data_IF_536007272034
#
_entry.id   IF_536007272034
#
_cell.length_a   1.000
_cell.length_b   1.000
_cell.length_c   1.000
_cell.angle_alpha   90.00
_cell.angle_beta   90.00
_cell.angle_gamma   90.00
#
_symmetry.space_group_name_H-M   'P 1'
#
loop_
_entity.id
_entity.type
_entity.pdbx_description
1 polymer ?
#
# COMPACT_ATOMS: atom_id res chain seq x y z
N UNK A 1 -14.02 28.26 8.19
CA UNK A 1 -15.30 27.24 9.31
C UNK A 1 -15.23 27.78 10.53
N UNK A 2 -14.17 27.20 10.95
CA UNK A 2 -13.79 27.43 12.53
C UNK A 2 -14.14 28.86 12.90
N UNK A 3 -13.37 29.91 11.69
CA UNK A 3 -13.27 31.38 12.73
C UNK A 3 -14.75 31.91 12.57
N UNK A 4 -15.82 31.46 11.97
CA UNK A 4 -16.87 32.26 12.22
C UNK A 4 -18.33 31.10 12.24
N UNK A 5 -17.90 30.05 13.12
CA UNK A 5 -18.65 29.05 13.21
C UNK A 5 -20.60 29.32 13.28
N UNK A 6 -20.67 30.52 13.92
CA UNK A 6 -22.01 31.05 13.67
C UNK A 6 -23.08 31.64 12.10
N UNK A 7 -21.84 31.61 11.11
CA UNK A 7 -22.24 31.80 9.88
C UNK A 7 -22.33 30.21 9.30
N UNK A 8 -21.85 29.13 9.58
CA UNK A 8 -21.85 27.66 9.01
C UNK A 8 -23.33 27.50 8.87
N UNK A 9 -23.73 26.39 8.13
CA UNK A 9 -24.77 25.83 7.66
C UNK A 9 -25.30 25.23 9.03
N UNK A 10 -26.07 25.36 9.45
CA UNK A 10 -27.03 24.20 10.91
C UNK A 10 -26.32 22.98 11.37
N UNK A 11 -26.60 22.35 10.43
CA UNK A 11 -25.51 20.73 10.31
C UNK A 11 -24.66 21.03 10.93
N UNK A 12 -23.45 21.73 10.39
CA UNK A 12 -22.08 21.73 10.38
C UNK A 12 -21.84 22.34 12.13
N UNK A 13 -23.00 23.52 12.63
CA UNK A 13 -22.95 23.86 13.79
C UNK A 13 -23.53 22.68 14.60
N UNK A 14 -24.16 21.96 14.60
CA UNK A 14 -24.51 20.53 15.16
C UNK A 14 -23.91 19.90 15.60
N UNK A 15 -22.49 19.94 15.37
CA UNK A 15 -21.84 18.90 15.47
C UNK A 15 -20.38 19.09 16.22
N UNK A 16 -20.00 18.13 17.05
CA UNK A 16 -18.70 18.88 17.39
C UNK A 16 -17.48 19.26 16.65
N UNK A 17 -16.62 20.00 16.84
CA UNK A 17 -15.11 20.64 16.29
C UNK A 17 -14.55 19.01 15.76
N UNK A 18 -14.01 18.99 14.50
CA UNK A 18 -13.06 18.35 14.38
C UNK A 18 -11.97 18.16 15.01
N UNK A 19 -11.17 17.34 15.88
CA UNK A 19 -10.00 17.39 16.18
C UNK A 19 -9.17 17.46 15.23
N UNK A 20 -8.77 18.22 15.10
CA UNK A 20 -7.58 18.48 14.38
C UNK A 20 -5.81 17.90 14.84
N UNK A 21 -5.69 17.45 15.92
CA UNK A 21 -4.88 17.28 16.69
C UNK A 21 -4.80 15.12 16.43
N UNK A 22 -5.66 14.96 15.33
CA UNK A 22 -5.91 13.42 15.26
C UNK A 22 -6.97 12.87 14.06
N UNK A 23 -6.01 13.46 12.83
CA UNK A 23 -6.27 13.37 12.03
C UNK A 23 -6.14 11.96 10.79
N UNK A 24 -7.17 11.11 10.17
CA UNK A 24 -6.84 9.94 8.99
C UNK A 24 -7.20 10.25 7.95
N UNK A 25 -6.42 10.17 6.98
CA UNK A 25 -6.69 10.49 6.00
C UNK A 25 -6.85 9.24 5.32
N UNK A 26 -8.06 8.87 3.85
CA UNK A 26 -8.27 7.67 3.19
C UNK A 26 -8.76 7.91 1.95
N UNK A 27 -7.67 7.67 1.10
CA UNK A 27 -7.54 8.15 -0.49
C UNK A 27 -7.83 6.66 -1.52
N UNK A 28 -8.99 6.43 -2.45
CA UNK A 28 -8.67 5.90 -3.35
C UNK A 28 -7.97 6.16 -4.53
N UNK A 29 -7.23 5.06 -5.49
CA UNK A 29 -6.66 5.45 -6.63
C UNK A 29 -5.83 6.78 -6.72
N UNK A 30 -5.90 7.59 -7.37
CA UNK A 30 -4.82 8.83 -7.15
C UNK A 30 -5.10 9.62 -6.03
N UNK A 31 -6.21 9.54 -5.74
CA UNK A 31 -6.19 10.14 -4.43
C UNK A 31 -5.79 9.18 -2.69
N UNK A 32 -5.23 8.53 -3.02
CA UNK A 32 -4.46 7.59 -2.29
C UNK A 32 -2.87 8.32 -2.39
N UNK A 33 -2.55 8.44 -3.58
CA UNK A 33 -1.29 9.46 -3.84
C UNK A 33 -1.41 10.68 -2.82
N UNK A 34 -2.32 11.62 -3.55
CA UNK A 34 -3.09 12.59 -2.75
C UNK A 34 -3.44 12.96 -0.98
N UNK A 35 -3.77 12.12 -0.66
CA UNK A 35 -3.19 11.74 0.60
C UNK A 35 -1.99 11.49 1.62
N UNK A 36 -1.55 10.76 0.83
CA UNK A 36 -0.12 10.38 1.18
C UNK A 36 0.81 11.71 1.01
N UNK A 37 0.64 12.18 -0.15
CA UNK A 37 1.09 13.60 -0.80
C UNK A 37 0.80 14.91 0.77
N UNK A 38 -0.05 14.97 1.18
CA UNK A 38 -0.49 15.81 2.13
C UNK A 38 0.15 15.23 3.24
N UNK A 39 0.13 14.23 3.54
CA UNK A 39 1.17 14.06 4.93
C UNK A 39 2.85 14.29 4.60
N UNK A 40 3.30 13.81 3.81
CA UNK A 40 4.66 14.66 3.54
C UNK A 40 4.74 15.66 3.69
N UNK A 41 3.66 16.61 3.11
CA UNK A 41 3.85 18.42 3.14
C UNK A 41 3.78 18.83 4.15
N UNK A 42 3.02 17.89 5.03
CA UNK A 42 2.74 18.47 6.44
C UNK A 42 3.78 18.30 7.37
N UNK A 43 4.69 17.66 7.01
CA UNK A 43 5.84 17.06 7.67
C UNK A 43 7.53 17.86 7.17
N UNK A 44 7.41 17.89 5.86
CA UNK A 44 8.67 18.54 5.41
C UNK A 44 7.72 19.10 4.14
N UNK A 45 7.72 20.56 4.20
CA UNK A 45 6.52 21.56 3.12
C UNK A 45 7.26 21.45 1.74
N UNK A 46 6.91 21.51 1.06
CA UNK A 46 7.58 21.55 -0.75
C UNK A 46 8.73 22.84 -0.84
N UNK A 47 9.31 22.85 -1.90
CA UNK A 47 10.40 24.05 -1.48
C UNK A 47 9.49 24.65 -2.55
N UNK A 48 10.23 26.12 -2.35
CA UNK A 48 9.11 27.35 -2.26
C UNK A 48 9.00 27.76 -4.30
N UNK A 49 9.73 26.77 -4.86
CA UNK A 49 9.41 27.23 -6.09
C UNK A 49 8.08 25.88 -6.97
N UNK A 50 7.87 25.20 -6.25
CA UNK A 50 6.92 23.94 -6.00
C UNK A 50 5.35 23.93 -5.73
N UNK A 51 4.65 23.35 -6.40
CA UNK A 51 3.45 23.58 -5.95
C UNK A 51 3.06 22.95 -4.37
N UNK A 52 2.60 23.27 -3.88
CA UNK A 52 1.99 22.93 -2.30
C UNK A 52 1.93 24.12 -1.11
N UNK A 53 1.55 23.46 -0.23
CA UNK A 53 1.16 24.55 1.10
C UNK A 53 2.74 24.48 1.74
N UNK A 54 3.19 25.88 1.67
CA UNK A 54 4.84 25.93 2.49
C UNK A 54 4.52 26.68 3.76
N UNK A 55 3.51 26.98 3.90
CA UNK A 55 3.23 27.61 5.50
C UNK A 55 3.01 26.15 7.00
N UNK A 56 2.60 26.96 8.03
CA UNK A 56 2.78 25.77 8.87
C UNK A 56 1.27 25.40 8.32
N UNK A 57 0.92 23.83 8.96
CA UNK A 57 -0.36 23.31 9.12
C UNK A 57 -0.77 23.20 9.95
N UNK A 58 -2.03 23.17 10.76
CA UNK A 58 -2.71 23.55 11.74
C UNK A 58 -3.33 22.19 12.16
N UNK A 59 -3.11 21.10 11.95
CA UNK A 59 -3.27 19.71 11.67
C UNK A 59 -2.29 18.61 12.18
N UNK A 60 -2.24 17.91 12.49
CA UNK A 60 -1.72 16.29 12.91
C UNK A 60 -2.00 14.69 12.04
N UNK A 61 -1.73 15.01 10.43
CA UNK A 61 -2.30 13.44 10.46
C UNK A 61 -1.23 12.35 10.88
N UNK A 62 -2.11 11.38 11.65
CA UNK A 62 -1.90 10.14 12.43
C UNK A 62 -1.88 9.00 11.75
N UNK A 63 -2.31 9.06 10.70
CA UNK A 63 -2.24 7.50 9.60
C UNK A 63 -2.56 7.89 8.33
N UNK A 64 -2.79 7.14 7.22
CA UNK A 64 -3.38 7.15 6.05
C UNK A 64 -4.05 5.83 5.94
N UNK A 65 -4.97 5.54 4.82
CA UNK A 65 -5.63 4.58 4.37
C UNK A 65 -5.42 5.04 2.86
N UNK A 66 -4.63 4.52 2.09
CA UNK A 66 -4.77 4.05 0.58
C UNK A 66 -5.15 2.90 -0.11
N UNK A 67 -6.39 2.99 -0.91
CA UNK A 67 -6.95 1.88 -1.27
C UNK A 67 -6.40 2.10 -3.16
N UNK A 68 -6.18 0.48 -3.15
CA UNK A 68 -5.47 0.63 -4.89
C UNK A 68 -4.81 2.40 -5.00
N UNK A 69 -3.97 2.65 -4.82
CA UNK A 69 -3.81 4.05 -4.70
C UNK A 69 -2.39 3.82 -6.26
N UNK A 70 -2.25 4.92 -6.66
CA UNK A 70 -1.26 5.14 -7.38
C UNK A 70 -0.11 5.55 -6.51
N UNK A 71 1.43 5.46 -7.05
CA UNK A 71 2.53 6.35 -6.59
C UNK A 71 3.79 6.97 -7.46
N UNK A 72 3.00 8.11 -8.40
CA UNK A 72 3.77 8.34 -9.16
C UNK A 72 4.65 9.81 -9.10
N UNK A 73 4.66 9.85 -7.66
CA UNK A 73 5.93 10.36 -7.18
C UNK A 73 6.59 9.84 -6.79
N UNK A 74 6.50 8.57 -6.41
CA UNK A 74 7.36 7.41 -5.57
C UNK A 74 8.06 8.17 -4.14
N UNK A 75 6.76 8.42 -3.26
CA UNK A 75 7.45 9.59 -2.33
C UNK A 75 6.27 8.88 -1.31
N UNK A 76 6.84 7.71 -0.86
CA UNK A 76 6.06 7.29 0.71
C UNK A 76 6.41 8.41 1.66
N UNK A 77 5.27 8.90 2.72
CA UNK A 77 5.56 9.64 3.99
C UNK A 77 6.07 8.43 5.16
N UNK A 78 7.33 8.10 5.37
CA UNK A 78 7.95 6.80 6.22
C UNK A 78 8.07 7.57 8.11
N UNK A 79 7.54 8.53 8.12
CA UNK A 79 7.22 8.99 9.08
C UNK A 79 6.03 9.12 9.72
N UNK A 80 4.83 8.76 8.77
CA UNK A 80 3.01 8.67 8.66
C UNK A 80 2.77 7.22 8.87
N UNK A 81 1.83 6.49 9.33
CA UNK A 81 1.68 5.08 9.57
C UNK A 81 0.40 5.15 8.45
N UNK A 82 0.85 4.14 7.71
CA UNK A 82 -0.38 3.87 6.42
C UNK A 82 -1.01 2.51 6.24
N UNK A 83 -1.84 2.15 6.28
CA UNK A 83 -2.65 1.27 5.81
C UNK A 83 -2.83 1.28 3.95
N UNK A 84 -2.11 0.64 3.50
CA UNK A 84 -2.37 0.47 1.88
C UNK A 84 -3.70 -0.95 1.33
N UNK A 85 -4.64 -0.91 1.05
CA UNK A 85 -5.59 -2.03 0.42
C UNK A 85 -4.56 -2.35 -0.89
N UNK A 86 -4.40 -3.17 -1.25
CA UNK A 86 -4.39 -3.56 -2.74
C UNK A 86 -5.25 -4.38 -3.31
N UNK A 87 -6.31 -4.13 -4.11
CA UNK A 87 -7.20 -4.94 -4.68
C UNK A 87 -6.76 -5.86 -5.32
N UNK A 88 -6.80 -7.32 -4.87
CA UNK A 88 -6.50 -8.71 -6.16
C UNK A 88 -6.36 -8.72 -7.70
N UNK A 89 -7.39 -8.47 -7.66
CA UNK A 89 -7.97 -8.26 -9.19
C UNK A 89 -7.99 -6.94 -9.61
N UNK A 90 -7.26 -6.21 -9.33
CA UNK A 90 -7.53 -4.25 -9.59
C UNK A 90 -6.88 -4.42 -11.21
N UNK A 91 -7.68 -3.73 -11.68
CA UNK A 91 -7.30 -3.73 -13.85
C UNK A 91 -6.84 -2.63 -13.90
N UNK A 92 -7.00 -0.77 -13.12
CA UNK A 92 -6.31 -0.03 -13.40
C UNK A 92 -5.06 0.47 -12.73
N UNK A 93 -4.69 -0.13 -11.63
CA UNK A 93 -3.37 -0.29 -11.11
C UNK A 93 -3.28 -1.35 -10.95
N UNK A 94 -2.84 -2.51 -11.87
CA UNK A 94 -2.84 -3.83 -12.42
C UNK A 94 -1.45 -4.33 -11.75
N UNK A 95 -0.47 -3.39 -11.91
CA UNK A 95 0.80 -3.64 -11.04
C UNK A 95 0.75 -4.13 -9.65
N UNK A 96 -0.23 -2.88 -8.61
CA UNK A 96 -0.42 -3.48 -7.30
C UNK A 96 0.55 -2.56 -6.76
N UNK A 97 1.15 -1.07 -7.77
CA UNK A 97 2.40 -0.51 -7.49
C UNK A 97 2.24 0.02 -5.50
N UNK A 98 0.62 0.64 -5.52
CA UNK A 98 0.39 0.76 -3.90
C UNK A 98 1.72 0.21 -2.74
N UNK A 99 2.05 -1.21 -3.48
CA UNK A 99 2.77 -2.01 -2.23
C UNK A 99 3.93 -1.45 -2.20
N UNK A 100 4.53 -0.18 -3.11
CA UNK A 100 5.63 1.08 -2.48
C UNK A 100 5.24 1.64 -1.61
N UNK A 101 4.49 2.12 -1.04
CA UNK A 101 3.87 2.77 0.07
C UNK A 101 4.75 2.38 1.19
N UNK A 102 4.74 0.86 1.46
CA UNK A 102 5.35 0.46 2.86
C UNK A 102 7.03 0.38 2.08
N UNK A 103 7.39 -0.15 0.99
CA UNK A 103 8.38 -1.19 0.87
C UNK A 103 9.82 0.31 0.49
N UNK A 104 9.50 1.25 -0.29
CA UNK A 104 9.80 2.35 -0.13
C UNK A 104 10.07 3.21 1.26
N UNK A 105 9.67 2.92 2.36
CA UNK A 105 10.09 3.03 4.08
C UNK A 105 10.83 2.49 4.58
N UNK A 106 11.63 1.73 4.26
CA UNK A 106 12.46 0.71 4.65
C UNK A 106 13.81 1.40 4.84
N UNK A 107 14.14 1.22 5.81
CA UNK A 107 15.29 2.10 6.34
C UNK A 107 15.40 3.89 6.70
N UNK A 108 14.31 4.18 6.15
CA UNK A 108 14.02 5.72 5.81
C UNK A 108 12.71 6.80 7.08
N UNK A 109 13.36 7.12 7.50
CA UNK A 109 12.63 8.25 8.32
C UNK A 109 12.84 7.28 10.10
N UNK A 110 12.11 7.78 11.28
CA UNK A 110 12.67 7.08 12.31
C UNK A 110 12.17 5.56 12.35
N UNK A 111 11.25 4.88 11.56
CA UNK A 111 10.81 3.66 11.63
C UNK A 111 9.90 3.45 12.98
N UNK A 112 9.31 4.47 13.36
CA UNK A 112 8.33 3.89 14.87
C UNK A 112 7.18 4.04 13.73
N UNK A 113 6.70 4.46 12.31
CA UNK A 113 5.50 4.15 11.67
C UNK A 113 5.38 3.01 11.29
N UNK A 114 4.36 2.43 11.66
CA UNK A 114 3.72 0.98 11.14
C UNK A 114 3.10 1.65 9.50
N UNK A 115 3.66 0.52 8.64
CA UNK A 115 3.36 0.90 7.09
C UNK A 115 2.79 -0.94 6.64
N UNK A 116 1.73 -0.75 6.38
CA UNK A 116 1.23 -2.39 6.21
C UNK A 116 0.37 -2.01 4.55
N UNK A 117 0.19 -3.25 4.71
CA UNK A 117 -0.25 -3.97 3.19
C UNK A 117 -1.30 -4.99 3.55
N UNK A 118 -2.41 -4.49 2.72
CA UNK A 118 -3.84 -5.46 3.03
C UNK A 118 -4.27 -6.15 1.39
N UNK A 119 -3.59 -6.87 1.11
CA UNK A 119 -3.53 -7.90 -0.07
C UNK A 119 -4.97 -8.27 0.09
N UNK A 120 -6.24 -7.51 -0.73
CA UNK A 120 -7.38 -8.36 -0.82
C UNK A 120 -7.88 -9.27 -1.58
N UNK A 121 -7.82 -10.36 -1.73
CA UNK A 121 -7.61 -11.46 -3.01
C UNK A 121 -8.95 -11.31 -3.41
N UNK A 122 -8.97 -11.00 -5.04
CA UNK A 122 -10.78 -11.30 -5.93
C UNK A 122 -10.96 -10.04 -5.75
N UNK A 123 -10.52 -8.89 -4.74
CA UNK A 123 -11.06 -7.39 -4.93
C UNK A 123 -10.66 -6.73 -6.48
N UNK A 124 -11.79 -5.87 -6.95
CA UNK A 124 -11.28 -5.21 -7.82
C UNK A 124 -10.94 -3.36 -7.69
N UNK A 125 -10.87 -3.23 -8.57
CA UNK A 125 -10.30 -1.51 -8.18
C UNK A 125 -11.00 -1.00 -7.45
N UNK A 126 -12.37 -1.07 -8.59
CA UNK A 126 -13.81 0.17 -8.48
C UNK A 126 -14.65 -0.12 -7.69
N UNK A 127 -14.27 -1.26 -6.83
CA UNK A 127 -16.00 -1.54 -6.54
C UNK A 127 -16.16 -1.48 -4.46
N UNK A 128 -14.75 -0.36 -4.51
CA UNK A 128 -14.61 -0.16 -3.38
C UNK A 128 -15.54 1.54 -2.47
N UNK A 129 -16.25 1.98 -3.52
CA UNK A 129 -17.21 2.96 -3.44
C UNK A 129 -18.39 2.66 -4.60
N UNK A 130 -19.09 3.59 -3.95
CA UNK A 130 -20.82 3.90 -5.27
C UNK A 130 -20.48 4.35 -6.52
N UNK A 131 -19.50 5.23 -6.40
CA UNK A 131 -19.47 6.35 -7.53
C UNK A 131 -18.70 5.18 -9.03
N UNK A 132 -17.96 4.00 -9.00
CA UNK A 132 -17.36 3.49 -10.14
C UNK A 132 -17.61 2.18 -10.22
N UNK A 133 -18.76 1.83 -9.11
CA UNK A 133 -19.65 0.39 -9.33
C UNK A 133 -20.49 0.23 -10.18
N UNK A 134 -20.88 -0.89 -11.02
CA UNK A 134 -21.48 -1.12 -11.98
C UNK A 134 -23.01 -1.33 -11.32
N UNK A 135 -24.15 -0.61 -11.56
CA UNK A 135 -25.59 -0.88 -10.68
C UNK A 135 -25.47 -0.53 -9.82
N UNK A 136 -24.34 0.59 -8.90
CA UNK A 136 -24.68 1.03 -7.99
C UNK A 136 -24.17 2.70 -8.30
N UNK A 137 -23.64 3.03 -9.53
CA UNK A 137 -22.97 4.38 -9.39
C UNK A 137 -23.63 5.20 -10.92
N UNK A 138 -24.04 6.52 -10.32
CA UNK A 138 -25.10 7.12 -11.42
C UNK A 138 -24.43 7.32 -12.77
N UNK A 139 -23.08 7.29 -12.73
CA UNK A 139 -21.98 7.54 -13.99
C UNK A 139 -22.12 6.28 -14.35
N UNK A 140 -21.78 6.27 -15.81
CA UNK A 140 -21.49 5.21 -16.86
C UNK A 140 -20.27 4.85 -15.87
N UNK A 141 -20.22 2.98 -15.01
CA UNK A 141 -19.41 2.25 -14.57
C UNK A 141 -19.24 0.85 -15.30
N UNK A 142 -17.66 0.59 -15.32
CA UNK A 142 -17.06 -0.44 -15.17
C UNK A 142 -16.86 -1.64 -14.39
N UNK A 143 -16.97 -3.20 -14.40
CA UNK A 143 -15.71 -3.91 -13.82
C UNK A 143 -14.36 -3.74 -14.78
N UNK A 144 -13.15 -3.35 -14.07
CA UNK A 144 -11.72 -2.82 -14.74
C UNK A 144 -11.13 -3.97 -14.90
N UNK A 145 -11.53 -5.07 -14.00
CA UNK A 145 -10.77 -6.32 -14.35
C UNK A 145 -11.09 -6.72 -16.46
N UNK A 146 -9.74 -7.05 -16.79
CA UNK A 146 -9.79 -7.15 -18.23
C UNK A 146 -9.64 -8.82 -18.27
N UNK A 147 -10.49 -9.58 -18.64
CA UNK A 147 -10.28 -11.28 -19.01
C UNK A 147 -9.45 -11.46 -20.04
N UNK A 148 -8.42 -11.99 -20.04
CA UNK A 148 -7.95 -12.31 -20.88
C UNK A 148 -8.47 -13.57 -21.91
N UNK A 149 -8.08 -14.07 -23.01
CA UNK A 149 -8.50 -15.16 -23.32
C UNK A 149 -9.20 -16.44 -23.16
N UNK A 150 -7.92 -16.86 -21.50
CA UNK A 150 -8.56 -17.80 -20.89
C UNK A 150 -8.96 -17.23 -19.36
N UNK A 151 -10.39 -17.49 -19.11
CA UNK A 151 -10.66 -17.26 -18.11
C UNK A 151 -9.62 -17.38 -16.90
N UNK A 152 -9.24 -16.28 -15.71
CA UNK A 152 -8.54 -15.73 -14.43
C UNK A 152 -9.13 -16.93 -13.48
N UNK A 153 -9.07 -17.80 -12.65
CA UNK A 153 -9.72 -18.72 -12.13
C UNK A 153 -9.82 -17.41 -10.90
N UNK A 154 -8.92 -16.55 -10.81
CA UNK A 154 -8.99 -15.84 -9.76
C UNK A 154 -9.75 -14.76 -9.61
N UNK A 155 -9.72 -14.24 -10.88
CA UNK A 155 -10.56 -12.65 -11.19
C UNK A 155 -11.13 -12.93 -11.88
N UNK A 156 -11.41 -13.62 -12.90
CA UNK A 156 -12.93 -13.61 -13.99
C UNK A 156 -14.47 -13.47 -13.08
N UNK A 157 -14.82 -12.42 -13.69
CA UNK A 157 -16.42 -12.28 -12.97
C UNK A 157 -16.71 -14.12 -13.31
N UNK A 158 -17.53 -14.07 -11.84
CA UNK A 158 -18.12 -15.76 -11.48
C UNK A 158 -17.20 -16.36 -10.75
N UNK A 159 -15.81 -16.37 -10.59
CA UNK A 159 -14.84 -17.03 -10.45
C UNK A 159 -15.36 -17.35 -9.04
N UNK A 160 -14.88 -17.95 -8.16
CA UNK A 160 -15.43 -18.60 -6.69
C UNK A 160 -14.92 -17.32 -5.55
N UNK A 161 -13.67 -17.28 -5.96
CA UNK A 161 -12.36 -15.94 -5.22
C UNK A 161 -12.82 -14.37 -4.89
N UNK A 162 -13.94 -14.02 -6.84
CA UNK A 162 -13.97 -12.98 -6.88
C UNK A 162 -15.26 -12.32 -6.10
N UNK A 163 -14.62 -11.23 -5.32
CA UNK A 163 -15.53 -10.30 -5.09
C UNK A 163 -17.03 -9.56 -5.26
N UNK A 164 -18.02 -9.71 -4.48
CA UNK A 164 -19.00 -8.80 -5.11
C UNK A 164 -18.93 -7.15 -4.71
N UNK A 165 -19.11 -6.40 -5.31
CA UNK A 165 -19.28 -5.08 -4.44
C UNK A 165 -19.49 -4.80 -3.19
N UNK A 166 -20.81 -5.44 -2.66
CA UNK A 166 -21.14 -5.62 -1.51
C UNK A 166 -19.85 -6.35 -0.44
N UNK A 167 -19.24 -7.43 -0.84
CA UNK A 167 -18.05 -7.97 -0.26
C UNK A 167 -16.70 -7.03 0.26
N UNK A 168 -16.62 -6.26 -1.00
CA UNK A 168 -15.35 -5.56 -1.01
C UNK A 168 -15.80 -4.23 -0.27
N UNK A 169 -16.75 -3.34 -0.44
CA UNK A 169 -16.69 -2.63 0.49
C UNK A 169 -17.32 -2.95 1.90
N UNK A 170 -17.75 -4.05 2.39
CA UNK A 170 -17.80 -4.42 3.75
C UNK A 170 -16.43 -4.72 4.34
N UNK A 171 -15.40 -5.10 3.46
CA UNK A 171 -14.01 -5.35 3.84
C UNK A 171 -13.47 -4.57 3.95
N UNK A 172 -13.19 -3.91 2.71
CA UNK A 172 -12.87 -2.55 2.91
C UNK A 172 -12.62 -1.45 4.18
N UNK A 173 -14.19 -0.90 4.39
CA UNK A 173 -15.22 -0.43 5.69
C UNK A 173 -14.04 -1.10 7.02
N UNK A 174 -14.20 -2.69 6.74
CA UNK A 174 -13.60 -3.04 8.21
C UNK A 174 -11.67 -2.99 8.62
N UNK A 175 -11.70 -2.81 7.23
CA UNK A 175 -9.75 -2.61 7.09
C UNK A 175 -9.71 -0.65 7.68
N UNK A 176 -10.47 -0.03 7.31
CA UNK A 176 -10.83 1.21 6.86
C UNK A 176 -10.67 1.34 8.88
N UNK A 177 -11.61 1.09 9.15
CA UNK A 177 -11.97 1.01 10.77
C UNK A 177 -10.86 0.25 11.40
N UNK A 178 -9.92 -0.76 11.17
CA UNK A 178 -8.82 -0.99 12.08
C UNK A 178 -8.04 -0.33 11.83
N UNK A 179 -7.58 0.35 10.81
CA UNK A 179 -6.49 1.71 10.97
C UNK A 179 -7.31 3.12 11.61
N UNK A 180 -7.76 3.29 11.29
CA UNK A 180 -8.78 4.60 12.35
C UNK A 180 -8.46 4.28 13.96
N UNK A 181 -9.03 2.95 14.38
CA UNK A 181 -8.73 2.27 15.47
C UNK A 181 -7.34 2.14 16.08
N UNK A 182 -6.87 2.31 15.34
CA UNK A 182 -4.61 1.96 15.88
C UNK A 182 -4.40 3.17 16.26
N UNK A 183 -4.51 4.21 14.10
CA UNK A 183 -3.54 5.26 14.29
C UNK A 183 -4.57 7.09 14.98
N UNK A 184 -5.43 6.74 15.23
CA UNK A 184 -6.20 7.92 15.84
C UNK A 184 -7.05 7.42 17.41
N UNK A 185 -7.12 6.76 17.28
CA UNK A 185 -7.56 5.85 18.46
C UNK A 185 -6.60 5.16 19.09
N UNK A 186 -5.44 4.93 18.92
CA UNK A 186 -4.42 4.12 19.79
C UNK A 186 -4.92 3.09 20.31
N UNK A 187 -5.71 2.42 19.52
CA UNK A 187 -6.29 0.97 20.19
C UNK A 187 -5.30 -0.25 19.48
N UNK A 188 -4.49 -0.73 19.94
CA UNK A 188 -3.22 -1.51 19.92
C UNK A 188 -3.73 -2.97 19.60
N UNK A 189 -5.33 -3.63 20.33
CA UNK A 189 -5.64 -4.53 19.86
C UNK A 189 -5.85 -4.64 18.86
N UNK A 190 -6.14 -3.81 17.92
CA UNK A 190 -6.69 -4.53 16.32
C UNK A 190 -5.16 -4.18 15.39
N UNK A 191 -4.12 -4.12 16.06
CA UNK A 191 -2.91 -4.14 15.08
C UNK A 191 -2.55 -5.96 14.20
N UNK A 192 -2.88 -6.52 15.20
CA UNK A 192 -2.75 -8.00 14.73
C UNK A 192 -3.31 -8.00 13.25
N UNK A 193 -4.48 -7.43 12.92
CA UNK A 193 -5.04 -6.93 12.05
C UNK A 193 -4.63 -6.80 10.57
N UNK A 194 -3.57 -5.93 10.83
CA UNK A 194 -2.76 -4.81 10.26
C UNK A 194 -1.25 -5.58 9.74
N UNK A 195 -0.81 -5.88 10.90
CA UNK A 195 0.63 -6.01 11.15
C UNK A 195 1.67 -7.58 10.88
N UNK A 196 0.79 -7.78 9.82
CA UNK A 196 1.10 -9.67 9.05
C UNK A 196 1.19 -10.45 10.26
N UNK A 197 0.61 -10.68 11.34
CA UNK A 197 0.02 -11.56 12.03
C UNK A 197 -0.51 -12.88 11.64
N UNK A 198 -1.25 -12.40 10.15
CA UNK A 198 -2.06 -13.49 9.39
C UNK A 198 -3.34 -12.96 10.19
N UNK A 199 -4.00 -12.46 11.50
CA UNK A 199 -5.34 -12.56 11.90
C UNK A 199 -6.32 -11.83 10.71
N UNK A 200 -7.30 -12.61 10.40
CA UNK A 200 -8.56 -11.45 9.79
C UNK A 200 -9.43 -10.81 10.53
N UNK A 201 -9.91 -9.88 9.89
CA UNK A 201 -11.00 -9.20 10.50
C UNK A 201 -12.38 -10.03 10.76
N UNK A 202 -13.21 -10.59 11.44
CA UNK A 202 -14.46 -11.43 11.17
C UNK A 202 -15.44 -10.59 10.02
N UNK A 203 -15.75 -9.11 10.82
CA UNK A 203 -16.57 -7.78 10.03
C UNK A 203 -15.67 -8.06 8.37
N UNK A 204 -14.95 -8.15 7.59
CA UNK A 204 -14.61 -8.34 6.59
C UNK A 204 -15.19 -9.51 5.40
N UNK A 205 -15.98 -10.29 6.27
CA UNK A 205 -16.99 -11.65 5.61
C UNK A 205 -15.53 -12.28 4.51
N UNK A 206 -16.33 -13.05 4.04
CA UNK A 206 -15.78 -14.08 3.34
C UNK A 206 -14.50 -13.25 2.28
N UNK A 207 -14.38 -11.89 2.21
CA UNK A 207 -12.96 -11.61 1.69
C UNK A 207 -11.50 -12.44 2.27
N UNK A 208 -10.94 -12.75 1.52
CA UNK A 208 -9.73 -13.57 1.89
C UNK A 208 -8.23 -12.07 2.21
N UNK A 209 -8.21 -11.46 3.31
CA UNK A 209 -7.32 -10.45 2.79
C UNK A 209 -5.90 -11.33 3.62
N UNK A 210 -4.50 -10.73 3.25
CA UNK A 210 -3.36 -11.32 3.56
C UNK A 210 -2.53 -10.24 4.05
N UNK A 211 -2.36 -9.61 5.35
CA UNK A 211 -1.32 -8.64 5.79
C UNK A 211 0.22 -8.86 5.67
N UNK A 212 0.88 -7.95 5.47
CA UNK A 212 2.14 -7.48 5.90
C UNK A 212 2.76 -5.95 6.35
N UNK A 213 3.85 -5.84 6.71
CA UNK A 213 3.95 -4.86 7.37
C UNK A 213 5.35 -4.28 7.47
N UNK A 214 5.56 -3.09 7.65
CA UNK A 214 7.09 -2.46 7.93
C UNK A 214 6.87 -1.67 9.12
N UNK A 215 8.10 -0.95 9.70
CA UNK A 215 8.54 -0.14 10.67
C UNK A 215 7.36 -0.91 11.85
N UNK A 216 6.85 0.30 12.60
CA UNK A 216 6.15 -0.18 13.79
C UNK A 216 7.33 -0.54 15.07
N UNK A 217 8.55 0.11 15.12
CA UNK A 217 9.29 -0.49 15.93
C UNK A 217 10.07 -1.35 15.69
N UNK A 218 10.02 -2.44 14.26
CA UNK A 218 10.80 -4.02 13.83
C UNK A 218 11.62 -3.62 13.42
N UNK A 219 12.64 -4.69 14.14
CA UNK A 219 14.26 -4.91 13.42
C UNK A 219 14.02 -5.44 12.26
N UNK A 220 14.75 -4.73 10.93
CA UNK A 220 14.83 -5.71 10.08
C UNK A 220 15.69 -6.86 10.12
N UNK A 221 15.14 -8.00 9.76
CA UNK A 221 16.32 -8.89 9.86
C UNK A 221 17.01 -8.92 8.44
N UNK A 222 16.82 -9.16 7.29
CA UNK A 222 17.81 -8.18 6.32
C UNK A 222 17.02 -8.10 5.26
N UNK A 223 17.11 -6.99 4.62
CA UNK A 223 16.97 -6.27 3.01
C UNK A 223 18.49 -6.59 2.14
N UNK A 224 18.27 -6.87 0.89
CA UNK A 224 19.03 -7.28 0.21
C UNK A 224 19.93 -5.64 -0.95
N UNK A 225 21.27 -5.69 -0.97
CA UNK A 225 21.66 -4.29 -1.49
C UNK A 225 22.83 -5.10 -2.75
N UNK A 226 23.31 -4.30 -3.49
CA UNK A 226 24.26 -4.47 -4.42
C UNK A 226 25.74 -4.97 -3.80
N UNK A 227 25.76 -5.04 -2.30
CA UNK A 227 26.92 -6.04 -1.93
C UNK A 227 26.66 -7.12 -1.38
N UNK A 228 25.78 -7.46 -1.79
CA UNK A 228 24.80 -8.97 -0.74
C UNK A 228 25.19 -10.36 -1.63
N UNK A 229 26.08 -10.92 -1.14
CA UNK A 229 26.35 -12.44 -1.80
C UNK A 229 25.38 -13.11 -1.70
N UNK A 230 25.61 -13.85 -2.68
CA UNK A 230 23.96 -15.45 -3.07
C UNK A 230 25.07 -15.80 -3.87
N UNK A 231 24.78 -17.31 -3.07
CA UNK A 231 25.46 -18.70 -3.40
C UNK A 231 24.25 -19.38 -3.48
N UNK A 232 24.37 -20.69 -4.63
CA UNK A 232 23.71 -22.12 -4.12
C UNK A 232 22.91 -22.03 -5.38
N UNK A 233 21.42 -22.31 -4.99
CA UNK A 233 20.05 -22.09 -6.13
C UNK A 233 19.45 -20.65 -6.17
N UNK A 234 20.51 -19.56 -5.72
CA UNK A 234 19.73 -17.99 -5.50
C UNK A 234 20.45 -17.17 -6.33
N UNK A 235 20.29 -16.25 -7.16
CA UNK A 235 21.06 -15.20 -7.51
C UNK A 235 20.70 -13.72 -6.67
N UNK A 236 21.76 -12.97 -6.70
CA UNK A 236 20.91 -10.82 -6.51
C UNK A 236 20.53 -10.90 -8.41
N UNK A 237 19.99 -9.53 -8.00
CA UNK A 237 18.99 -9.05 -8.92
C UNK A 237 18.60 -8.27 -8.41
N UNK A 238 18.65 -7.21 -9.65
CA UNK A 238 17.76 -5.98 -9.39
C UNK A 238 16.05 -6.36 -9.75
N UNK A 239 15.40 -5.28 -8.47
CA UNK A 239 13.86 -5.44 -8.91
C UNK A 239 13.32 -4.63 -10.08
N UNK A 240 14.11 -3.71 -10.70
CA UNK A 240 13.83 -2.78 -12.03
C UNK A 240 14.93 -2.93 -12.35
N UNK A 241 15.21 -3.47 -13.48
CA UNK A 241 16.22 -2.93 -14.37
C UNK A 241 15.80 -3.54 -16.07
N UNK A 242 16.33 -2.71 -16.98
CA UNK A 242 16.31 -2.91 -18.10
C UNK A 242 17.06 -4.13 -18.84
N UNK A 243 18.18 -4.28 -17.80
CA UNK A 243 18.90 -5.54 -18.81
C UNK A 243 18.25 -7.05 -17.71
N UNK A 244 17.82 -7.87 -18.82
CA UNK A 244 17.44 -9.56 -18.69
C UNK A 244 18.23 -9.78 -17.31
N UNK A 245 19.38 -9.79 -18.11
CA UNK A 245 20.63 -10.68 -17.04
C UNK A 245 21.11 -9.84 -15.51
N UNK A 246 20.20 -8.85 -15.17
CA UNK A 246 20.32 -7.92 -14.02
C UNK A 246 18.93 -8.62 -13.26
N UNK A 247 17.68 -7.82 -14.18
CA UNK A 247 15.98 -7.97 -13.47
C UNK A 247 16.61 -9.61 -12.89
N UNK A 248 15.21 -9.33 -12.12
CA UNK A 248 14.64 -10.31 -10.87
C UNK A 248 13.74 -11.47 -11.72
N UNK A 249 12.95 -10.18 -12.22
CA UNK A 249 11.79 -10.59 -13.80
C UNK A 249 12.11 -10.16 -15.13
N UNK A 250 12.44 -11.12 -16.41
CA UNK A 250 12.78 -10.65 -17.14
C UNK A 250 11.72 -9.39 -17.56
N UNK A 251 12.14 -8.46 -18.61
CA UNK A 251 11.40 -7.26 -18.78
C UNK A 251 10.89 -8.26 -20.17
N UNK A 252 11.39 -9.19 -21.16
CA UNK A 252 11.02 -9.15 -21.94
C UNK A 252 10.37 -10.94 -21.99
N UNK A 253 9.67 -11.27 -21.20
CA UNK A 253 8.81 -12.74 -20.80
C UNK A 253 7.69 -12.08 -20.28
N UNK A 254 7.60 -10.53 -19.82
CA UNK A 254 6.34 -9.99 -19.10
C UNK A 254 5.64 -10.45 -17.67
N UNK A 255 5.20 -9.90 -17.06
CA UNK A 255 5.27 -10.55 -15.43
C UNK A 255 5.37 -8.72 -14.83
N UNK A 256 4.27 -8.88 -13.59
CA UNK A 256 4.92 -7.89 -12.62
C UNK A 256 4.84 -8.38 -11.51
N UNK A 257 5.40 -7.75 -10.50
CA UNK A 257 5.35 -7.88 -9.16
C UNK A 257 4.81 -6.15 -8.75
N UNK A 258 4.47 -6.26 -7.31
CA UNK A 258 3.98 -5.31 -6.68
C UNK A 258 5.18 -4.72 -6.19
N UNK A 259 5.73 -5.60 -5.81
CA UNK A 259 7.16 -5.06 -5.12
C UNK A 259 7.95 -4.10 -6.27
N UNK A 260 8.37 -4.35 -7.55
CA UNK A 260 8.72 -3.96 -8.55
C UNK A 260 8.40 -3.18 -9.03
N UNK A 261 7.09 -2.21 -8.61
CA UNK A 261 7.19 -0.81 -9.43
C UNK A 261 8.11 -0.03 -9.79
N UNK A 262 7.87 0.50 -11.56
CA UNK A 262 9.18 1.19 -11.60
C UNK A 262 9.00 2.75 -12.15
N UNK A 263 10.24 3.67 -11.90
CA UNK A 263 10.31 4.47 -11.73
C UNK A 263 10.71 5.26 -12.98
N UNK A 264 10.37 6.67 -13.29
CA UNK A 264 10.71 7.02 -14.78
C UNK A 264 12.46 7.74 -14.67
N UNK A 265 13.25 7.73 -12.73
CA UNK A 265 14.28 7.75 -12.91
C UNK A 265 15.07 6.56 -12.53
N UNK A 266 15.70 5.63 -13.22
CA UNK A 266 16.75 4.41 -13.46
C UNK A 266 17.83 4.68 -14.16
N UNK A 267 18.76 4.28 -13.42
CA UNK A 267 18.75 3.04 -12.30
C UNK A 267 18.42 4.07 -10.77
N UNK A 268 17.11 2.76 -10.43
CA UNK A 268 16.75 3.11 -8.60
C UNK A 268 17.76 2.22 -8.14
N UNK A 269 18.86 2.99 -7.15
CA UNK A 269 19.67 2.45 -6.70
C UNK A 269 18.74 2.00 -5.06
N UNK A 270 19.17 0.51 -4.61
CA UNK A 270 18.82 0.09 -3.50
C UNK A 270 17.68 -0.89 -3.93
N UNK A 271 17.29 -0.87 -5.01
CA UNK A 271 16.54 -1.48 -5.70
C UNK A 271 16.74 -3.16 -5.79
N UNK A 272 17.20 -3.92 -4.37
CA UNK A 272 17.92 -5.25 -4.56
C UNK A 272 17.11 -6.51 -4.60
N UNK A 273 17.09 -7.32 -5.00
CA UNK A 273 16.16 -8.89 -4.46
C UNK A 273 17.46 -10.06 -4.61
N UNK A 274 16.22 -11.07 -4.30
CA UNK A 274 17.31 -12.43 -4.37
C UNK A 274 16.18 -13.10 -4.79
N UNK A 275 16.44 -13.52 -6.05
CA UNK A 275 15.96 -14.36 -7.24
C UNK A 275 16.04 -16.42 -6.68
N UNK A 276 15.50 -16.45 -6.33
CA UNK A 276 15.49 -18.01 -5.44
C UNK A 276 14.98 -18.62 -7.39
N UNK A 277 15.97 -19.72 -7.41
CA UNK A 277 15.50 -21.40 -8.64
C UNK A 277 15.14 -21.99 -7.97
N UNK A 278 13.71 -22.83 -7.61
CA UNK A 278 13.45 -24.15 -7.11
C UNK A 278 13.14 -24.82 -7.96
N UNK A 279 13.69 -25.73 -8.01
CA UNK A 279 13.58 -26.41 -9.36
C UNK A 279 13.27 -28.12 -8.34
N UNK A 280 13.77 -28.34 -7.25
CA UNK A 280 13.77 -29.66 -6.46
C UNK A 280 13.64 -29.25 -5.29
N UNK A 281 13.31 -29.97 -3.83
CA UNK A 281 13.33 -30.05 -2.43
C UNK A 281 15.27 -30.33 -2.24
N UNK A 282 15.06 -28.98 -1.23
CA UNK A 282 16.37 -29.51 -0.54
C UNK A 282 17.45 -28.54 -0.87
N UNK A 283 17.55 -27.98 -2.28
CA UNK A 283 18.43 -26.97 -2.90
C UNK A 283 18.80 -25.73 -2.04
N UNK A 284 19.79 -25.37 -1.55
CA UNK A 284 19.64 -24.01 -0.60
C UNK A 284 20.53 -23.23 -1.29
N UNK A 285 19.60 -21.87 -1.08
CA UNK A 285 19.87 -20.44 -1.41
C UNK A 285 20.51 -20.03 -0.32
N UNK A 286 22.11 -19.58 -0.42
CA UNK A 286 22.95 -19.13 1.09
C UNK A 286 22.95 -17.91 0.78
N UNK A 287 22.73 -16.53 1.35
CA UNK A 287 22.67 -15.24 1.24
C UNK A 287 23.49 -14.96 2.53
N UNK A 288 24.62 -13.87 2.10
CA UNK A 288 25.43 -13.49 3.25
C UNK A 288 25.54 -11.82 2.93
N UNK A 289 24.73 -11.58 3.81
CA UNK A 289 24.90 -9.98 3.92
C UNK A 289 26.23 -9.30 3.83
N UNK A 290 26.60 -7.83 3.21
CA UNK A 290 27.77 -7.36 3.54
C UNK A 290 28.60 -6.76 5.14
N UNK A 291 27.39 -7.02 5.86
CA UNK A 291 27.28 -6.60 7.17
C UNK A 291 26.45 -7.47 8.36
N UNK A 292 27.07 -7.56 9.15
CA UNK A 292 26.51 -8.76 10.33
C UNK A 292 24.71 -7.72 10.56
N UNK A 293 24.31 -8.87 10.73
CA UNK A 293 22.47 -8.50 10.92
C UNK A 293 22.29 -8.67 12.46
N UNK A 294 21.60 -7.99 13.08
CA UNK A 294 20.87 -7.82 14.26
C UNK A 294 19.97 -9.11 14.46
N UNK A 295 20.22 -10.48 15.20
CA UNK A 295 19.06 -11.11 15.31
C UNK A 295 18.33 -10.67 16.40
N UNK A 296 18.98 -9.45 17.56
CA UNK A 296 18.43 -9.11 18.60
C UNK A 296 17.30 -8.40 18.89
#
# INVERSE_FOLDING_TARGET
WAANRSAAPAAVRGTAPADLSRVLLVGHSRGGEGVNRAALDSLSPPPADRDGHHGPVRWKIRGNVLIGPTIFGQNPAPDVPSTTILPGCDGDVSDLQGQIYLDGTRGVGRGTALHSSVYMVGANHNFFNSEWTPGQAQAPASDDFWPGETPDPVCSPGAKTRLTAGQQQRAGAAYIAASARLFVGGDDRVRPLLDGTGRRAPSAGPARALTHAVGGHRTPAFLPDSSTAVTGSGRLCAQVDPDAARACLNPEEGGASPHFAVWDASPEPGRDAVALRWDAPGKPAAVRPSRPVSLA
#
